data_IF_521180187727
#
_entry.id   IF_521180187727
#
_cell.length_a   1.000
_cell.length_b   1.000
_cell.length_c   1.000
_cell.angle_alpha   90.00
_cell.angle_beta   90.00
_cell.angle_gamma   90.00
#
_symmetry.space_group_name_H-M   'P 1'
#
loop_
_entity.id
_entity.type
_entity.pdbx_description
1 polymer ?
#
# COMPACT_ATOMS: atom_id res chain seq x y z
N UNK A 1 -15.16 -2.44 22.34
CA UNK A 1 -13.90 -2.25 22.93
C UNK A 1 -13.40 -1.73 21.52
N UNK A 2 -11.83 -0.82 21.72
CA UNK A 2 -11.87 -0.59 21.17
C UNK A 2 -10.40 -1.34 20.18
N UNK A 3 -10.37 -1.46 18.77
CA UNK A 3 -9.76 -2.32 18.11
C UNK A 3 -8.28 -1.71 18.19
N UNK A 4 -7.24 -2.49 17.97
CA UNK A 4 -5.77 -1.84 18.54
C UNK A 4 -5.25 -1.62 17.11
N UNK A 5 -4.62 -0.86 16.42
CA UNK A 5 -4.10 -0.95 15.30
C UNK A 5 -2.29 -1.32 15.36
N UNK A 6 -1.88 -1.81 13.95
CA UNK A 6 -0.59 -2.56 13.60
C UNK A 6 -0.09 -1.58 13.15
N UNK A 7 1.04 -2.40 12.97
CA UNK A 7 2.28 -1.37 12.20
C UNK A 7 2.23 -0.58 10.85
N UNK A 8 1.65 -1.27 10.71
CA UNK A 8 0.52 -0.44 8.57
C UNK A 8 0.05 1.01 9.03
N UNK A 9 -0.56 0.97 10.19
CA UNK A 9 -1.04 2.51 10.64
C UNK A 9 0.07 3.10 11.23
N UNK A 10 0.72 2.91 12.07
CA UNK A 10 2.07 3.31 13.02
C UNK A 10 2.59 3.81 11.20
N UNK A 11 3.08 3.39 10.72
CA UNK A 11 3.93 3.87 9.35
C UNK A 11 3.38 4.70 8.75
N UNK A 12 1.98 4.16 8.48
CA UNK A 12 1.03 5.42 7.69
C UNK A 12 0.96 6.57 8.46
N UNK A 13 0.89 6.48 9.45
CA UNK A 13 1.02 7.78 10.77
C UNK A 13 2.17 8.87 10.49
N UNK A 14 3.36 7.75 10.51
CA UNK A 14 5.05 8.24 10.42
C UNK A 14 5.04 8.92 8.61
N UNK A 15 4.75 8.70 7.79
CA UNK A 15 4.40 8.67 6.02
C UNK A 15 3.44 10.18 6.57
N UNK A 16 2.39 10.33 7.17
CA UNK A 16 1.54 11.57 6.67
C UNK A 16 2.36 13.02 7.54
N UNK A 17 2.58 12.56 8.73
CA UNK A 17 3.38 13.36 9.92
C UNK A 17 4.87 13.77 8.92
N UNK A 18 5.15 13.02 8.35
CA UNK A 18 6.51 13.76 7.66
C UNK A 18 6.30 14.62 6.22
N UNK A 19 4.78 14.56 5.65
CA UNK A 19 4.80 14.89 4.87
C UNK A 19 3.93 16.38 5.01
N UNK A 20 3.29 16.63 6.16
CA UNK A 20 3.15 17.84 6.84
C UNK A 20 3.87 18.66 7.66
N UNK A 21 4.49 18.40 8.27
CA UNK A 21 6.03 18.75 8.69
C UNK A 21 6.75 19.56 7.88
N UNK A 22 7.35 18.74 6.78
CA UNK A 22 8.13 19.01 5.37
C UNK A 22 7.39 19.92 4.86
N UNK A 23 6.25 19.71 4.41
CA UNK A 23 5.27 20.41 3.38
C UNK A 23 6.13 19.75 1.69
N UNK A 24 6.98 19.12 1.73
CA UNK A 24 7.52 18.43 0.80
C UNK A 24 8.09 16.96 1.01
N UNK A 25 8.06 16.15 0.30
CA UNK A 25 8.93 14.88 0.21
C UNK A 25 10.52 14.98 1.06
N UNK A 26 10.92 14.28 2.50
CA UNK A 26 11.93 14.29 2.68
C UNK A 26 12.58 12.99 3.53
N UNK A 27 13.22 12.52 2.74
CA UNK A 27 13.76 10.99 3.26
C UNK A 27 14.24 11.11 4.55
N UNK A 28 15.03 11.78 4.83
CA UNK A 28 15.91 12.43 6.02
C UNK A 28 14.76 12.38 7.21
N UNK A 29 13.44 12.85 7.26
CA UNK A 29 12.80 13.19 7.77
C UNK A 29 11.86 12.18 8.15
N UNK A 30 11.62 11.50 6.92
CA UNK A 30 10.66 10.17 7.07
C UNK A 30 11.26 8.83 7.95
N UNK A 31 12.76 8.83 7.43
CA UNK A 31 13.42 7.73 8.34
C UNK A 31 13.21 7.70 9.14
N UNK A 32 13.92 9.22 9.92
CA UNK A 32 13.91 9.71 11.77
C UNK A 32 12.50 9.08 11.94
N UNK A 33 11.46 9.17 11.33
CA UNK A 33 10.37 8.83 12.08
C UNK A 33 9.29 7.66 12.46
N UNK A 34 10.14 7.13 10.91
CA UNK A 34 9.84 5.52 11.13
C UNK A 34 10.44 5.24 12.20
N UNK A 35 12.28 5.67 12.31
CA UNK A 35 12.76 4.85 13.32
C UNK A 35 12.53 5.09 15.02
N UNK A 36 12.28 6.74 14.84
CA UNK A 36 11.50 7.02 16.40
C UNK A 36 10.04 5.96 16.88
N UNK A 37 9.16 5.99 15.55
CA UNK A 37 8.29 5.55 16.14
C UNK A 37 8.18 4.20 16.30
N UNK A 38 8.57 3.22 15.72
CA UNK A 38 9.44 1.75 16.22
C UNK A 38 9.87 2.18 17.39
N UNK A 39 10.89 2.92 17.94
CA UNK A 39 11.41 2.92 19.32
C UNK A 39 10.69 3.11 20.42
N UNK A 40 9.14 4.02 19.89
CA UNK A 40 8.10 4.67 21.05
C UNK A 40 7.14 3.32 21.08
N UNK A 41 6.85 2.32 20.04
CA UNK A 41 5.77 1.31 19.55
C UNK A 41 6.17 -0.01 19.00
N UNK A 42 7.55 -0.60 19.70
CA UNK A 42 8.07 -1.49 19.72
C UNK A 42 7.28 -2.71 18.85
N UNK A 43 5.96 -2.71 19.31
CA UNK A 43 5.55 -4.23 19.90
C UNK A 43 3.99 -4.17 18.52
N UNK A 44 4.18 -3.13 17.83
CA UNK A 44 3.13 -2.90 17.21
C UNK A 44 2.64 -4.04 15.95
N UNK A 45 3.71 -5.02 15.85
CA UNK A 45 3.55 -6.03 14.83
C UNK A 45 4.42 -6.11 13.56
N UNK A 46 5.32 -5.22 13.56
CA UNK A 46 6.30 -5.08 12.39
C UNK A 46 7.71 -6.26 12.20
N UNK A 47 7.79 -6.31 11.05
CA UNK A 47 8.79 -7.74 10.58
C UNK A 47 9.68 -7.62 10.88
N UNK A 48 10.13 -8.60 11.26
CA UNK A 48 11.35 -9.00 12.15
C UNK A 48 12.73 -8.05 11.39
N UNK A 49 12.92 -8.36 10.36
CA UNK A 49 14.05 -7.83 9.19
C UNK A 49 13.71 -6.24 9.17
N UNK A 50 13.35 -5.72 9.39
CA UNK A 50 12.68 -4.21 9.29
C UNK A 50 13.18 -3.84 10.43
N UNK A 51 13.18 -3.95 11.59
CA UNK A 51 13.93 -3.98 12.89
C UNK A 51 15.46 -3.76 12.73
N UNK A 52 15.85 -4.40 12.13
CA UNK A 52 17.21 -3.69 12.39
C UNK A 52 18.03 -2.44 10.99
N UNK A 53 17.15 -1.87 10.32
CA UNK A 53 16.68 -0.89 9.36
C UNK A 53 16.54 0.54 10.54
N UNK A 54 15.17 -0.03 11.21
CA UNK A 54 15.04 0.97 12.23
C UNK A 54 15.99 1.61 13.38
N UNK A 55 16.64 0.36 13.85
CA UNK A 55 18.20 0.16 14.47
C UNK A 55 19.00 1.31 14.26
N UNK A 56 19.45 1.23 12.61
CA UNK A 56 20.54 1.70 11.78
C UNK A 56 20.17 3.06 11.75
N UNK A 57 18.80 3.54 11.25
CA UNK A 57 18.58 4.38 11.31
C UNK A 57 18.32 5.80 12.87
N UNK A 58 18.67 4.82 13.62
CA UNK A 58 18.70 5.93 14.84
C UNK A 58 20.32 6.20 15.19
N UNK A 59 21.18 5.15 14.77
CA UNK A 59 22.52 5.47 14.63
C UNK A 59 22.92 6.71 13.85
N UNK A 60 23.97 7.59 15.16
CA UNK A 60 24.75 8.86 14.41
C UNK A 60 25.34 8.51 13.57
N UNK A 61 26.41 7.47 13.08
CA UNK A 61 26.94 7.15 12.13
C UNK A 61 26.04 6.82 10.68
N UNK A 62 24.50 6.98 10.54
CA UNK A 62 24.11 6.85 9.82
C UNK A 62 23.93 8.31 8.90
N UNK A 63 24.47 8.49 7.43
CA UNK A 63 25.31 9.45 7.13
C UNK A 63 23.43 8.93 5.33
N UNK A 64 23.44 7.74 5.26
CA UNK A 64 22.87 7.59 3.77
C UNK A 64 21.47 6.85 4.82
N UNK A 65 20.02 7.26 4.43
CA UNK A 65 19.17 7.08 4.88
C UNK A 65 18.58 5.59 4.28
N UNK A 66 19.44 5.58 3.17
CA UNK A 66 18.66 4.20 2.48
C UNK A 66 19.12 3.20 2.50
N UNK A 67 20.88 3.07 2.70
CA UNK A 67 22.21 1.80 3.09
C UNK A 67 21.20 0.93 3.72
N UNK A 68 20.57 1.24 5.06
CA UNK A 68 20.25 0.55 5.93
C UNK A 68 19.28 -0.71 5.28
N UNK A 69 18.11 -0.14 4.42
CA UNK A 69 17.24 -0.52 3.74
C UNK A 69 18.01 -1.67 2.45
N UNK A 70 18.78 -1.33 2.18
CA UNK A 70 20.11 -1.52 0.99
C UNK A 70 20.84 -2.77 1.41
N UNK A 71 21.33 -3.15 2.64
CA UNK A 71 21.93 -4.06 3.35
C UNK A 71 20.95 -4.97 3.65
N UNK A 72 19.56 -5.56 3.48
CA UNK A 72 18.89 -6.11 4.13
C UNK A 72 19.34 -7.20 3.33
N UNK A 73 18.66 -8.52 3.92
CA UNK A 73 19.04 -10.05 2.89
C UNK A 73 19.93 -10.15 1.93
N UNK A 74 21.09 -10.14 2.62
CA UNK A 74 22.61 -10.08 1.83
C UNK A 74 22.37 -9.34 0.55
N UNK A 75 22.31 -7.54 0.82
CA UNK A 75 22.15 -7.14 -0.22
C UNK A 75 21.32 -6.84 -1.14
N UNK A 76 20.49 -7.85 -0.96
CA UNK A 76 18.99 -7.84 -1.99
C UNK A 76 17.96 -7.30 -1.85
N UNK A 77 17.57 -6.20 -1.00
CA UNK A 77 16.75 -5.88 -0.30
C UNK A 77 15.08 -6.11 0.32
N UNK A 78 14.35 -6.00 0.92
CA UNK A 78 13.24 -6.64 1.28
C UNK A 78 12.64 -6.30 0.15
N UNK A 79 11.57 -7.58 -0.08
CA UNK A 79 10.27 -7.51 -1.06
C UNK A 79 9.18 -7.72 -0.65
N UNK A 80 8.86 -7.69 0.89
CA UNK A 80 7.99 -7.57 1.93
C UNK A 80 6.66 -6.24 1.45
N UNK A 81 5.52 -6.49 1.77
CA UNK A 81 4.55 -5.40 1.84
C UNK A 81 4.51 -3.82 2.37
N UNK A 82 5.51 -3.75 3.39
CA UNK A 82 5.42 -2.79 4.02
C UNK A 82 6.20 -1.32 3.66
N UNK A 83 6.50 -1.15 2.30
CA UNK A 83 6.29 -0.56 1.43
C UNK A 83 4.80 0.24 0.91
N UNK A 84 4.46 -0.55 0.68
CA UNK A 84 2.68 -0.40 0.12
C UNK A 84 1.84 -0.11 1.42
N UNK A 85 2.23 -0.95 2.29
CA UNK A 85 1.22 -0.86 3.15
C UNK A 85 0.56 0.37 4.19
N UNK A 86 1.93 1.26 3.67
CA UNK A 86 2.07 3.02 4.19
C UNK A 86 1.87 4.18 3.06
N UNK A 87 1.79 3.71 2.29
CA UNK A 87 2.15 4.78 0.80
C UNK A 87 1.21 5.75 0.80
N UNK A 88 -0.67 5.05 1.17
CA UNK A 88 -1.17 6.17 0.56
C UNK A 88 -1.70 7.34 0.76
N UNK A 89 -0.50 8.10 1.55
CA UNK A 89 -0.55 9.05 2.26
C UNK A 89 -0.13 10.14 1.18
N UNK A 90 1.14 9.57 0.12
CA UNK A 90 1.90 10.46 -1.31
C UNK A 90 0.75 10.65 -1.86
N UNK A 91 -0.33 9.64 -2.78
CA UNK A 91 -1.24 10.13 -3.55
C UNK A 91 -2.48 11.23 -3.71
N UNK A 92 -2.03 11.27 -1.82
CA UNK A 92 -3.39 12.14 -1.14
C UNK A 92 -2.77 13.48 -1.63
N UNK A 93 -1.12 13.74 -1.31
CA UNK A 93 -0.83 14.78 -1.41
C UNK A 93 0.11 15.39 -2.79
N UNK A 94 0.48 14.69 -3.48
CA UNK A 94 0.87 14.79 -5.03
C UNK A 94 -0.22 14.05 -6.25
N UNK A 95 -0.71 15.16 -7.32
CA UNK A 95 -1.46 15.41 -8.14
C UNK A 95 -1.18 14.44 -9.21
N UNK A 96 0.81 15.19 -9.38
CA UNK A 96 1.60 14.62 -10.52
C UNK A 96 1.80 13.15 -10.39
N UNK A 97 1.12 12.26 -11.36
CA UNK A 97 0.97 10.72 -11.85
C UNK A 97 2.91 10.31 -11.73
N UNK A 98 4.25 11.58 -11.86
CA UNK A 98 5.56 11.21 -11.72
C UNK A 98 5.64 11.39 -10.72
N UNK A 99 5.44 12.06 -9.77
CA UNK A 99 5.55 12.90 -8.44
C UNK A 99 4.86 11.37 -7.48
N UNK A 100 3.59 10.94 -7.56
CA UNK A 100 3.42 9.43 -7.23
C UNK A 100 4.19 8.67 -7.50
N UNK A 101 4.58 8.05 -8.25
CA UNK A 101 5.75 7.06 -8.34
C UNK A 101 7.07 7.56 -7.63
N UNK A 102 7.35 8.18 -7.88
CA UNK A 102 8.93 8.88 -7.59
C UNK A 102 8.53 8.76 -5.90
N UNK A 103 7.97 9.43 -5.31
CA UNK A 103 7.64 9.24 -3.91
C UNK A 103 7.35 8.63 -3.29
N UNK A 104 6.31 7.58 -3.78
CA UNK A 104 6.08 6.21 -3.68
C UNK A 104 7.31 5.18 -3.78
N UNK A 105 8.48 5.43 -4.40
CA UNK A 105 9.27 4.27 -4.72
C UNK A 105 10.24 4.82 -3.51
N UNK A 106 10.38 6.29 -3.41
CA UNK A 106 11.71 6.94 -2.43
C UNK A 106 10.90 6.63 -0.84
N UNK A 107 10.17 6.80 -0.45
CA UNK A 107 9.57 6.74 0.81
C UNK A 107 9.36 5.11 1.05
N UNK A 108 9.35 4.04 -0.30
CA UNK A 108 9.09 2.61 0.12
C UNK A 108 10.69 2.20 0.18
N UNK A 109 11.80 2.61 -0.57
CA UNK A 109 13.52 2.47 -0.28
C UNK A 109 14.11 2.36 0.94
N UNK A 110 13.46 3.21 2.00
CA UNK A 110 14.07 3.78 3.22
C UNK A 110 13.73 2.45 4.14
N UNK A 111 13.19 1.58 3.35
CA UNK A 111 12.88 0.42 4.22
C UNK A 111 12.80 -1.01 3.44
N UNK A 112 12.91 -1.47 1.99
CA UNK A 112 12.05 -2.07 0.95
C UNK A 112 13.28 -1.82 -0.05
N UNK A 113 14.54 -1.90 -0.60
CA UNK A 113 15.65 -1.63 -1.43
C UNK A 113 15.15 -2.91 -2.64
N UNK A 114 14.46 -4.05 -2.58
CA UNK A 114 14.01 -4.87 -3.65
C UNK A 114 13.37 -4.02 -4.61
N UNK A 115 13.09 -3.87 -5.95
CA UNK A 115 12.37 -3.76 -6.76
C UNK A 115 10.77 -4.31 -6.50
N UNK A 116 10.40 -5.85 -6.19
CA UNK A 116 9.26 -6.35 -5.75
C UNK A 116 9.15 -5.41 -4.87
N UNK A 117 9.49 -4.84 -3.42
CA UNK A 117 9.13 -4.43 -2.59
C UNK A 117 8.83 -2.87 -2.78
N UNK A 118 9.36 -2.23 -3.64
CA UNK A 118 9.36 -0.76 -3.91
C UNK A 118 8.16 -0.75 -5.07
N UNK A 119 7.94 -1.39 -6.22
CA UNK A 119 7.03 -1.58 -7.51
C UNK A 119 6.10 -1.65 -6.66
N UNK A 120 5.63 -2.81 -6.05
CA UNK A 120 4.32 -2.95 -5.08
C UNK A 120 3.48 -1.87 -4.16
N UNK A 121 4.65 -0.76 -3.57
CA UNK A 121 4.27 0.17 -2.83
C UNK A 121 3.84 1.35 -4.48
N UNK A 122 4.75 2.13 -5.18
CA UNK A 122 4.08 2.37 -6.33
C UNK A 122 2.66 1.51 -7.15
N UNK A 123 2.68 0.48 -7.12
CA UNK A 123 1.56 0.24 -8.06
C UNK A 123 0.16 0.19 -6.81
N UNK A 124 0.39 0.61 -5.32
CA UNK A 124 -0.23 0.66 -4.40
C UNK A 124 -0.95 2.15 -4.50
N UNK A 125 0.51 2.79 -4.46
CA UNK A 125 -0.06 4.57 -4.17
C UNK A 125 -0.70 4.61 -6.17
N UNK A 126 -0.38 4.35 -6.68
CA UNK A 126 -0.96 4.59 -7.97
C UNK A 126 -2.80 3.91 -8.28
N UNK A 127 -2.72 3.18 -7.67
CA UNK A 127 -4.51 2.35 -7.34
C UNK A 127 -4.99 3.22 -6.48
N UNK A 128 -4.30 3.95 -5.29
CA UNK A 128 -4.91 4.78 -4.26
C UNK A 128 -5.16 6.20 -5.15
N UNK A 129 -3.98 6.84 -6.04
CA UNK A 129 -4.21 8.10 -7.09
C UNK A 129 -5.25 8.39 -8.04
N UNK A 130 -5.48 6.60 -8.75
CA UNK A 130 -6.40 6.29 -10.06
C UNK A 130 -7.60 6.51 -9.16
N UNK A 131 -8.18 5.94 -8.25
CA UNK A 131 -9.14 5.75 -7.37
C UNK A 131 -10.03 7.26 -6.89
N UNK A 132 -9.09 8.19 -6.83
CA UNK A 132 -9.10 9.75 -6.42
C UNK A 132 -9.95 9.78 -7.79
N UNK A 133 -9.98 9.39 -8.53
CA UNK A 133 -10.43 10.29 -9.76
C UNK A 133 -11.72 10.12 -10.44
N UNK A 134 -12.37 11.27 -10.54
CA UNK A 134 -13.91 10.65 -10.48
C UNK A 134 -14.42 10.30 -12.07
N UNK A 135 -15.35 9.22 -12.35
CA UNK A 135 -15.74 8.79 -12.87
C UNK A 135 -14.98 7.66 -13.76
N UNK A 136 -13.97 7.33 -13.12
CA UNK A 136 -13.10 5.98 -13.80
C UNK A 136 -13.86 4.54 -13.99
N UNK A 137 -14.00 4.17 -14.67
CA UNK A 137 -14.45 2.66 -14.79
C UNK A 137 -13.63 1.32 -14.56
N UNK A 138 -14.08 0.32 -13.93
CA UNK A 138 -13.25 -0.83 -13.21
C UNK A 138 -12.31 -0.79 -14.73
N UNK A 139 -12.38 -1.01 -15.74
CA UNK A 139 -11.68 -1.37 -17.57
C UNK A 139 -10.30 -0.61 -17.45
N UNK A 140 -10.98 1.04 -17.06
CA UNK A 140 -9.73 2.09 -17.97
C UNK A 140 -9.01 1.96 -16.41
N UNK A 141 -9.37 1.81 -15.32
CA UNK A 141 -8.74 2.28 -13.67
C UNK A 141 -7.69 0.58 -13.84
N UNK A 142 -8.59 -0.57 -14.43
CA UNK A 142 -6.68 -1.62 -15.11
C UNK A 142 -6.09 -1.32 -15.88
N UNK A 143 -6.64 -0.77 -16.74
CA UNK A 143 -5.75 -0.63 -18.21
C UNK A 143 -4.78 0.58 -17.74
N UNK A 144 -4.59 1.28 -17.01
CA UNK A 144 -4.18 2.63 -16.51
C UNK A 144 -2.76 2.35 -15.67
N UNK A 145 -3.25 0.96 -14.77
CA UNK A 145 -2.77 0.37 -13.90
C UNK A 145 -1.50 -0.43 -14.86
N UNK A 146 -2.07 -1.25 -15.74
CA UNK A 146 -0.96 -2.18 -16.41
C UNK A 146 0.18 -1.80 -17.27
N UNK A 147 -0.71 -0.71 -17.77
CA UNK A 147 0.25 0.51 -18.92
C UNK A 147 1.50 1.09 -17.66
N UNK A 148 0.61 1.78 -16.48
CA UNK A 148 1.82 2.00 -15.69
C UNK A 148 3.03 1.16 -15.27
N UNK A 149 2.68 -0.09 -15.09
CA UNK A 149 3.29 -0.64 -14.55
C UNK A 149 4.16 -1.41 -15.32
N UNK A 150 3.99 -1.66 -16.86
CA UNK A 150 4.31 -2.35 -17.58
C UNK A 150 6.00 -1.26 -18.00
N UNK A 151 5.63 0.39 -17.69
CA UNK A 151 6.96 1.22 -17.49
C UNK A 151 7.58 1.35 -16.29
N UNK A 152 7.10 0.38 -15.14
CA UNK A 152 7.27 0.90 -14.18
C UNK A 152 8.66 -0.41 -14.23
N UNK A 153 8.23 -1.82 -14.78
CA UNK A 153 8.99 -2.80 -14.29
C UNK A 153 9.96 -3.05 -15.51
N UNK A 154 9.82 -2.61 -16.68
CA UNK A 154 10.77 -2.31 -17.51
C UNK A 154 12.52 -2.02 -17.37
N UNK A 155 12.63 -1.30 -16.48
CA UNK A 155 14.07 -0.87 -15.92
C UNK A 155 14.91 -2.58 -15.71
N UNK A 156 16.08 -2.68 -15.43
CA UNK A 156 16.60 -3.41 -15.60
C UNK A 156 17.28 -3.84 -14.61
N UNK A 157 16.88 -3.14 -13.21
CA UNK A 157 17.19 -3.67 -11.82
C UNK A 157 15.64 -4.26 -11.58
N UNK A 158 14.72 -3.73 -11.76
CA UNK A 158 13.50 -4.50 -11.80
C UNK A 158 13.15 -6.26 -12.53
N UNK A 159 13.76 -5.96 -13.49
CA UNK A 159 13.82 -7.30 -14.46
C UNK A 159 14.88 -8.21 -14.03
N UNK A 160 16.29 -7.82 -13.23
CA UNK A 160 17.18 -8.43 -12.33
C UNK A 160 16.64 -9.31 -11.03
N UNK A 161 16.19 -8.19 -9.98
CA UNK A 161 15.50 -8.60 -9.01
C UNK A 161 14.23 -10.09 -8.71
N UNK A 162 13.01 -9.36 -10.09
CA UNK A 162 12.61 -10.42 -10.38
C UNK A 162 12.61 -11.67 -10.68
N UNK A 163 13.83 -12.24 -11.70
CA UNK A 163 14.78 -12.97 -12.36
C UNK A 163 15.67 -14.15 -11.04
N UNK A 164 16.00 -13.17 -10.41
CA UNK A 164 16.76 -13.31 -9.02
C UNK A 164 15.88 -14.32 -7.48
N UNK A 165 14.42 -14.14 -8.29
CA UNK A 165 13.95 -14.74 -6.69
C UNK A 165 12.49 -15.84 -8.18
N UNK A 166 13.54 -15.91 -9.01
CA UNK A 166 12.43 -16.86 -10.01
C UNK A 166 11.10 -16.92 -10.87
N UNK A 167 10.84 -15.26 -10.59
CA UNK A 167 9.80 -15.01 -11.05
C UNK A 167 9.96 -14.60 -12.55
N UNK A 168 9.24 -14.59 -13.53
CA UNK A 168 9.22 -13.85 -14.83
C UNK A 168 9.43 -12.93 -14.68
N UNK A 169 9.63 -11.86 -16.02
CA UNK A 169 9.42 -10.00 -15.70
C UNK A 169 8.64 -9.72 -16.05
N UNK A 170 8.28 -8.41 -15.57
CA UNK A 170 6.81 -7.66 -15.62
C UNK A 170 5.81 -8.13 -14.51
N UNK A 171 6.33 -9.14 -13.31
CA UNK A 171 5.37 -9.70 -12.36
C UNK A 171 4.02 -9.29 -11.76
N UNK A 172 4.04 -7.83 -11.59
CA UNK A 172 3.08 -6.89 -11.84
C UNK A 172 2.03 -7.28 -12.40
N UNK A 173 2.52 -6.87 -13.68
CA UNK A 173 1.50 -6.26 -14.61
C UNK A 173 1.15 -7.65 -15.11
N UNK A 174 2.17 -8.77 -14.80
CA UNK A 174 1.30 -9.98 -15.16
C UNK A 174 0.07 -10.60 -14.38
N UNK A 175 -0.18 -9.92 -12.83
CA UNK A 175 -0.61 -10.07 -11.85
C UNK A 175 -1.73 -9.29 -12.65
N UNK A 176 -1.50 -7.90 -12.98
CA UNK A 176 -2.93 -7.30 -12.85
C UNK A 176 -3.96 -7.47 -14.46
N UNK A 177 -3.27 -8.36 -15.69
CA UNK A 177 -3.66 -9.25 -16.43
C UNK A 177 -4.61 -9.98 -16.18
N UNK A 178 -4.16 -11.17 -14.76
CA UNK A 178 -4.89 -11.81 -14.06
C UNK A 178 -5.53 -11.63 -13.39
N UNK A 179 -5.95 -9.99 -13.12
CA UNK A 179 -7.11 -9.37 -12.44
C UNK A 179 -8.13 -9.19 -13.71
N UNK A 180 -7.54 -8.90 -14.76
CA UNK A 180 -8.66 -8.20 -15.70
C UNK A 180 -9.20 -9.76 -16.01
N UNK A 181 -8.84 -11.14 -16.31
CA UNK A 181 -9.12 -12.23 -16.73
C UNK A 181 -9.97 -12.75 -15.79
N UNK A 182 -9.91 -12.61 -14.28
CA UNK A 182 -10.73 -12.68 -12.82
C UNK A 182 -12.10 -12.45 -13.23
N UNK A 183 -12.18 -10.55 -13.75
CA UNK A 183 -13.07 -9.78 -13.75
C UNK A 183 -14.37 -10.43 -14.37
N UNK A 184 -14.00 -11.07 -15.88
CA UNK A 184 -14.41 -11.08 -16.74
C UNK A 184 -15.41 -12.18 -16.47
N UNK A 185 -14.85 -13.50 -15.86
CA UNK A 185 -15.79 -14.56 -14.96
C UNK A 185 -17.02 -14.29 -14.20
N UNK A 186 -17.80 -15.14 -14.25
CA UNK A 186 -19.23 -14.77 -13.48
C UNK A 186 -18.73 -15.01 -12.33
N UNK A 187 -18.16 -16.27 -11.85
CA UNK A 187 -17.67 -16.35 -10.40
C UNK A 187 -15.98 -16.83 -10.17
N UNK A 188 -15.29 -16.22 -9.47
CA UNK A 188 -14.14 -16.77 -9.68
C UNK A 188 -13.80 -17.49 -7.88
N UNK A 189 -13.78 -18.80 -7.58
CA UNK A 189 -13.22 -19.46 -6.61
C UNK A 189 -12.02 -19.11 -5.95
N UNK A 190 -12.19 -18.31 -4.24
CA UNK A 190 -11.19 -18.01 -3.63
C UNK A 190 -9.66 -18.63 -3.48
N UNK A 191 -10.23 -19.91 -3.74
CA UNK A 191 -8.54 -20.97 -3.58
C UNK A 191 -8.02 -20.34 -5.10
N UNK A 192 -8.78 -19.91 -6.56
CA UNK A 192 -8.06 -19.69 -7.52
C UNK A 192 -7.12 -17.90 -7.07
N UNK A 193 -7.84 -17.26 -6.58
CA UNK A 193 -7.27 -15.91 -6.09
C UNK A 193 -6.30 -16.17 -5.47
N UNK A 194 -6.35 -16.75 -4.34
CA UNK A 194 -5.24 -17.47 -3.56
C UNK A 194 -4.26 -17.96 -4.71
N UNK A 195 -3.83 -18.72 -4.63
CA UNK A 195 -3.13 -19.49 -6.18
C UNK A 195 -2.33 -18.74 -6.87
N UNK A 196 -3.35 -17.79 -7.66
CA UNK A 196 -2.60 -16.77 -8.77
C UNK A 196 -2.09 -15.47 -8.18
N UNK A 197 -2.83 -14.56 -7.36
CA UNK A 197 -2.52 -13.77 -6.78
C UNK A 197 -1.89 -13.15 -5.09
N UNK A 198 -2.10 -14.88 -4.53
CA UNK A 198 -1.73 -14.42 -3.13
C UNK A 198 -2.44 -14.10 -2.11
N UNK A 199 -1.85 -14.03 -1.01
CA UNK A 199 -2.92 -13.35 0.69
C UNK A 199 -1.65 -13.13 1.33
N UNK A 200 -0.03 -13.08 0.77
CA UNK A 200 1.11 -12.95 1.66
C UNK A 200 1.71 -12.15 2.02
N UNK A 201 2.66 -11.87 3.16
CA UNK A 201 3.69 -10.70 3.26
C UNK A 201 4.02 -9.91 2.16
N UNK A 202 4.37 -10.72 1.13
CA UNK A 202 5.51 -10.09 0.15
C UNK A 202 4.48 -9.28 -0.91
N UNK A 203 4.87 -7.83 -1.11
CA UNK A 203 3.88 -6.86 -2.12
C UNK A 203 3.52 -7.68 -3.06
N UNK A 204 4.31 -8.35 -4.01
CA UNK A 204 3.90 -8.83 -5.30
C UNK A 204 2.74 -10.22 -4.48
N UNK A 205 2.22 -10.65 -3.66
CA UNK A 205 1.30 -11.63 -3.18
C UNK A 205 0.34 -10.77 -2.19
N UNK A 206 0.24 -9.42 -2.02
CA UNK A 206 -1.12 -8.73 -1.47
C UNK A 206 -0.88 -7.52 -1.95
N UNK A 207 -0.87 -6.98 -2.94
CA UNK A 207 -0.87 -5.77 -3.61
C UNK A 207 -1.84 -5.98 -4.66
N UNK A 208 -1.51 -7.12 -5.35
CA UNK A 208 -2.51 -7.06 -6.34
C UNK A 208 -4.00 -7.71 -6.04
N UNK A 209 -3.77 -8.72 -4.66
CA UNK A 209 -4.51 -9.25 -4.17
C UNK A 209 -5.85 -7.86 -3.59
N UNK A 210 -5.55 -7.04 -3.10
CA UNK A 210 -6.17 -5.68 -2.47
C UNK A 210 -6.59 -4.94 -3.75
N UNK A 211 -6.55 -5.01 -4.96
CA UNK A 211 -6.33 -4.33 -5.65
C UNK A 211 -7.87 -5.00 -6.65
N UNK A 212 -7.40 -6.46 -6.62
CA UNK A 212 -8.41 -7.19 -6.99
C UNK A 212 -9.91 -7.12 -6.10
N UNK A 213 -9.27 -7.40 -5.03
CA UNK A 213 -10.29 -7.55 -3.61
C UNK A 213 -11.39 -6.27 -3.77
N UNK A 214 -10.92 -5.09 -4.01
CA UNK A 214 -11.86 -3.74 -4.04
C UNK A 214 -12.62 -3.90 -5.79
N UNK A 215 -12.03 -3.96 -6.82
CA UNK A 215 -12.68 -3.97 -8.11
C UNK A 215 -13.47 -4.92 -8.02
N UNK A 216 -13.33 -6.35 -7.68
CA UNK A 216 -14.35 -7.22 -7.13
C UNK A 216 -15.78 -7.07 -6.47
N UNK A 217 -15.31 -6.49 -5.57
CA UNK A 217 -16.57 -5.57 -4.29
C UNK A 217 -17.14 -4.82 -4.86
N UNK A 218 -16.97 -4.12 -6.20
CA UNK A 218 -17.51 -3.01 -6.61
C UNK A 218 -19.01 -3.59 -6.88
N UNK A 219 -19.23 -4.55 -7.30
CA UNK A 219 -20.61 -5.75 -7.29
C UNK A 219 -20.63 -6.39 -6.92
N UNK A 220 -21.98 -6.77 -5.84
CA UNK A 220 -22.01 -7.78 -5.06
C UNK A 220 -21.93 -8.69 -4.71
N UNK A 221 -21.79 -9.70 -3.59
CA UNK A 221 -21.21 -10.95 -3.10
C UNK A 221 -21.99 -11.57 -2.67
N UNK A 222 -22.52 -12.56 -3.44
CA UNK A 222 -24.05 -13.79 -2.74
C UNK A 222 -23.48 -14.51 -1.28
N UNK A 223 -21.37 -13.92 -0.99
CA UNK A 223 -21.67 -14.57 0.69
C UNK A 223 -21.25 -13.63 1.24
N UNK A 224 -21.76 -12.11 1.23
CA UNK A 224 -22.03 -11.11 1.98
C UNK A 224 -22.93 -10.18 2.06
N UNK A 225 -23.53 -9.90 3.34
CA UNK A 225 -24.83 -9.59 3.03
C UNK A 225 -24.76 -8.11 2.18
N UNK A 226 -26.01 -8.37 1.53
CA UNK A 226 -26.37 -7.11 0.76
C UNK A 226 -26.33 -5.38 2.07
N UNK A 227 -26.75 -5.59 2.76
CA UNK A 227 -26.63 -4.18 3.76
C UNK A 227 -25.35 -3.99 3.93
N UNK A 228 -24.39 -4.60 3.54
CA UNK A 228 -23.10 -4.06 3.89
C UNK A 228 -22.75 -3.14 2.34
N UNK A 229 -21.72 -1.90 2.19
CA UNK A 229 -21.80 -0.74 1.60
C UNK A 229 -20.69 -1.29 1.01
N UNK A 230 -19.98 -0.99 -0.40
CA UNK A 230 -19.06 -1.67 -1.04
C UNK A 230 -17.36 -1.34 -0.34
N UNK A 231 -17.53 -0.32 0.49
CA UNK A 231 -16.41 -0.06 1.28
C UNK A 231 -16.56 -1.49 2.02
N UNK A 232 -17.39 -2.08 2.87
CA UNK A 232 -18.11 -2.79 3.93
C UNK A 232 -17.25 -4.19 3.28
N UNK A 233 -18.00 -4.67 2.15
CA UNK A 233 -17.67 -5.47 1.09
C UNK A 233 -16.43 -5.42 1.16
N UNK A 234 -15.24 -4.47 0.57
CA UNK A 234 -13.99 -4.37 0.24
C UNK A 234 -13.06 -5.65 1.31
N UNK A 235 -13.62 -5.02 2.14
CA UNK A 235 -12.73 -4.92 3.58
C UNK A 235 -13.04 -6.61 4.35
N UNK A 236 -14.45 -6.74 4.61
CA UNK A 236 -14.77 -8.25 4.62
C UNK A 236 -13.95 -9.25 3.59
N UNK A 237 -14.15 -8.59 2.00
CA UNK A 237 -13.73 -9.92 1.53
C UNK A 237 -12.36 -9.88 1.34
N UNK A 238 -11.51 -9.06 2.22
CA UNK A 238 -9.82 -9.37 2.29
C UNK A 238 -9.47 -10.09 3.19
N UNK A 239 -10.60 -10.11 4.36
CA UNK A 239 -10.41 -10.70 5.53
C UNK A 239 -10.53 -12.27 5.35
N UNK A 240 -11.60 -12.34 4.51
CA UNK A 240 -11.71 -14.17 4.13
C UNK A 240 -11.07 -14.36 3.26
N UNK A 241 -10.20 -13.88 2.75
CA UNK A 241 -9.20 -14.52 1.65
C UNK A 241 -8.12 -15.38 2.86
N UNK A 242 -8.08 -14.67 3.91
CA UNK A 242 -7.20 -15.20 5.06
C UNK A 242 -5.61 -14.71 4.93
N UNK A 243 -4.14 -15.14 4.85
CA UNK A 243 -3.11 -14.86 5.44
C UNK A 243 -2.82 -13.58 6.58
N UNK A 244 -2.12 -12.46 4.92
CA UNK A 244 -1.63 -11.35 5.85
C UNK A 244 -3.17 -10.34 5.54
N UNK A 245 -3.84 -11.01 6.52
CA UNK A 245 -5.11 -9.75 6.52
C UNK A 245 -5.12 -8.21 6.56
N UNK A 246 -4.65 -7.86 7.64
CA UNK A 246 -4.31 -6.73 8.05
C UNK A 246 -3.81 -5.96 6.85
N UNK A 247 -2.71 -6.15 6.48
CA UNK A 247 -1.64 -5.08 5.36
C UNK A 247 -2.88 -5.43 3.95
N UNK A 248 -3.65 -6.61 3.63
CA UNK A 248 -4.08 -6.96 2.43
C UNK A 248 -5.76 -5.86 2.45
N UNK A 249 -6.01 -6.05 3.49
CA UNK A 249 -7.45 -5.04 4.22
C UNK A 249 -7.24 -3.50 4.20
N UNK A 250 -5.91 -2.99 4.74
CA UNK A 250 -5.32 -1.50 4.54
C UNK A 250 -5.30 -1.25 3.21
N UNK A 251 -4.93 -1.91 2.19
CA UNK A 251 -4.26 -1.36 1.12
C UNK A 251 -5.75 -1.16 0.26
N UNK A 252 -6.18 -2.42 0.39
CA UNK A 252 -7.87 -2.48 -0.47
C UNK A 252 -8.63 -0.97 0.34
N UNK A 253 -8.65 -1.48 1.87
CA UNK A 253 -9.44 -0.33 2.19
C UNK A 253 -8.89 1.14 1.83
N UNK A 254 -7.34 1.80 1.65
CA UNK A 254 -7.74 3.19 1.31
C UNK A 254 -7.91 3.40 -0.15
N UNK A 255 -7.49 2.52 -1.35
CA UNK A 255 -8.82 2.32 -2.59
C UNK A 255 -9.70 2.62 -2.61
N UNK A 256 -10.41 1.76 -1.71
CA UNK A 256 -11.63 2.09 -1.47
C UNK A 256 -12.34 2.86 -0.58
N UNK A 257 -11.66 3.98 0.52
CA UNK A 257 -11.99 5.18 0.85
C UNK A 257 -11.98 6.03 0.14
N UNK A 258 -10.65 6.00 -1.13
CA UNK A 258 -10.64 6.95 -1.61
C UNK A 258 -11.46 7.14 -2.85
N UNK A 259 -11.67 6.07 -3.48
CA UNK A 259 -12.79 5.99 -4.49
C UNK A 259 -14.12 5.95 -4.22
N UNK A 260 -14.88 5.75 -2.85
CA UNK A 260 -16.18 5.56 -2.41
C UNK A 260 -16.39 6.99 -1.58
N UNK A 261 -15.36 7.43 -0.76
CA UNK A 261 -14.85 8.30 0.28
C UNK A 261 -15.28 8.36 1.69
N UNK A 262 -15.89 9.22 2.44
CA UNK A 262 -16.05 9.25 3.76
C UNK A 262 -17.56 8.85 3.71
N UNK A 263 -18.56 9.05 2.40
CA UNK A 263 -19.79 8.85 2.92
C UNK A 263 -20.51 7.25 3.43
N UNK A 264 -19.13 6.38 2.71
CA UNK A 264 -19.18 4.69 2.96
C UNK A 264 -18.15 4.26 4.11
N UNK A 265 -17.79 5.51 4.77
CA UNK A 265 -16.83 4.90 6.44
C UNK A 265 -18.24 4.72 7.63
N UNK A 266 -18.21 3.84 7.90
CA UNK A 266 -19.64 3.77 8.88
C UNK A 266 -19.38 3.80 10.44
N UNK A 267 -19.94 4.59 10.61
CA UNK A 267 -19.52 5.45 12.44
C UNK A 267 -19.53 4.32 13.25
N UNK A 268 -20.05 3.28 12.97
CA UNK A 268 -19.65 2.22 14.18
C UNK A 268 -18.70 1.78 14.03
N UNK A 269 -17.64 1.20 12.28
CA UNK A 269 -16.55 0.94 12.23
C UNK A 269 -15.36 1.59 12.18
N UNK A 270 -15.33 2.96 12.06
CA UNK A 270 -14.18 3.74 12.20
C UNK A 270 -14.22 4.55 13.84
N UNK A 271 -15.23 4.18 14.64
CA UNK A 271 -14.90 4.64 16.03
C UNK A 271 -14.71 3.86 16.86
N UNK A 272 -14.55 2.09 16.32
CA UNK A 272 -14.43 0.58 16.86
C UNK A 272 -12.28 1.41 16.71
N UNK A 273 -12.07 2.10 15.73
CA UNK A 273 -10.47 1.86 15.54
C UNK A 273 -9.85 2.70 16.89
N UNK A 274 -8.39 2.20 17.15
CA UNK A 274 -7.59 3.00 17.81
C UNK A 274 -7.06 4.07 17.24
N UNK A 275 -7.35 5.62 17.62
CA UNK A 275 -6.81 6.64 16.72
C UNK A 275 -7.47 7.41 15.81
N UNK A 276 -8.49 6.81 15.59
CA UNK A 276 -9.90 7.54 14.36
C UNK A 276 -9.82 8.76 14.74
N UNK A 277 -9.53 9.14 15.08
CA UNK A 277 -9.82 10.55 15.18
C UNK A 277 -8.58 11.56 15.39
N UNK A 278 -7.72 10.89 15.39
CA UNK A 278 -6.16 11.41 14.72
C UNK A 278 -6.06 11.27 13.23
N UNK A 279 -6.72 10.12 12.94
CA UNK A 279 -6.78 9.86 11.32
C UNK A 279 -6.76 10.97 10.85
N UNK A 280 -8.16 11.28 10.97
CA UNK A 280 -9.48 12.26 10.77
C UNK A 280 -8.58 13.72 10.43
N UNK A 281 -8.19 13.99 11.39
CA UNK A 281 -7.51 15.30 11.74
C UNK A 281 -6.23 15.18 10.57
N UNK A 282 -5.56 14.34 10.66
CA UNK A 282 -4.54 14.07 9.53
C UNK A 282 -5.11 14.06 8.36
N UNK A 283 -6.01 13.49 7.83
CA UNK A 283 -6.49 13.28 6.54
C UNK A 283 -7.22 14.64 6.41
N UNK A 284 -7.73 15.71 7.16
CA UNK A 284 -7.84 17.02 6.88
C UNK A 284 -6.94 17.95 7.21
N UNK A 285 -6.00 17.38 7.37
CA UNK A 285 -4.43 18.62 7.21
C UNK A 285 -3.88 18.19 5.81
N UNK A 286 -4.07 16.83 5.35
CA UNK A 286 -3.45 16.42 4.09
C UNK A 286 -4.51 16.77 3.42
N UNK A 287 -5.37 17.46 3.18
CA UNK A 287 -6.10 17.67 1.98
C UNK A 287 -5.92 19.55 1.83
N UNK A 288 -5.46 20.08 3.09
CA UNK A 288 -5.46 21.50 3.50
C UNK A 288 -3.93 21.43 2.67
N UNK A 289 -2.81 20.71 2.84
CA UNK A 289 -1.85 20.78 2.03
C UNK A 289 -1.66 20.42 0.56
N UNK A 290 -3.10 19.44 0.01
CA UNK A 290 -2.81 19.66 -1.34
C UNK A 290 -3.81 20.70 -1.98
N UNK A 291 -4.62 21.39 -1.46
CA UNK A 291 -5.26 22.82 -2.14
C UNK A 291 -4.05 23.82 -1.72
N UNK A 292 -2.86 23.44 -1.28
CA UNK A 292 -1.88 24.42 -1.12
C UNK A 292 -0.91 24.32 -2.17
N UNK A 293 -1.31 23.13 -3.42
CA UNK A 293 -0.14 23.06 -4.20
C UNK A 293 -0.80 22.87 -5.49
N UNK A 294 -2.11 22.62 -5.76
CA UNK A 294 -3.17 23.36 -6.65
C UNK A 294 -2.50 24.58 -7.07
#
# INVERSE_FOLDING_TARGET
ESLPYTDDTAMSRSVVQSLLAKREFDEVDMAKRFAEEYKKEPNRGYGMAVVNVFKKLLSPKCSDVFEPARAQFNGKGSYGNGGAMRVAGIPLVYSDIQDVKKFAKLSAELTHANSLGYNGAILQALAVHLALQEGLSRETFLEQLISHMEHVEADDKSLSDARALGFEDLPFSRRLKKIKEFLELSSVPKADVLFELGNGIAALRSVPTAIYSFLRCMDTDPDIPEHYNALQRTIIYCISLGGDTDTIATMAGAIAGAYYGEEQVPPSWEQSCEAFQETQRMAKSLYELYCQRL
#
